data_IF_343293374956
#
_entry.id   IF_343293374956
#
_cell.length_a   1.000
_cell.length_b   1.000
_cell.length_c   1.000
_cell.angle_alpha   90.00
_cell.angle_beta   90.00
_cell.angle_gamma   90.00
#
_symmetry.space_group_name_H-M   'P 1'
#
loop_
_entity.id
_entity.type
_entity.pdbx_description
1 polymer ?
#
# COMPACT_ATOMS: atom_id res chain seq x y z
N UNK A 1 -5.28 -9.16 -27.15
CA UNK A 1 -5.10 -9.21 -25.91
C UNK A 1 -3.86 -8.75 -25.11
N UNK A 2 -3.09 -9.74 -24.95
CA UNK A 2 -1.38 -9.24 -24.27
C UNK A 2 -0.64 -8.40 -24.81
N UNK A 3 -0.84 -7.77 -26.16
CA UNK A 3 -0.60 -6.72 -27.19
C UNK A 3 -0.84 -5.49 -26.21
N UNK A 4 -2.26 -5.83 -26.39
CA UNK A 4 -2.99 -4.52 -25.57
C UNK A 4 -2.85 -4.16 -24.70
N UNK A 5 -2.47 -5.29 -23.55
CA UNK A 5 -2.16 -5.08 -21.70
C UNK A 5 -0.65 -4.17 -22.46
N UNK A 6 0.18 -4.73 -23.16
CA UNK A 6 1.41 -4.49 -23.23
C UNK A 6 1.07 -2.78 -23.66
N UNK A 7 0.25 -2.28 -24.32
CA UNK A 7 0.01 -0.89 -24.29
C UNK A 7 -0.86 -0.04 -23.51
N UNK A 8 -1.73 -0.57 -22.52
CA UNK A 8 -1.80 -0.26 -21.03
C UNK A 8 -1.32 -0.08 -20.50
N UNK A 9 -0.04 -1.09 -20.14
CA UNK A 9 0.78 -0.69 -19.05
C UNK A 9 1.88 0.96 -19.57
N UNK A 10 1.93 0.43 -21.19
CA UNK A 10 2.90 1.59 -21.51
C UNK A 10 2.39 2.96 -21.47
N UNK A 11 1.09 3.21 -21.04
CA UNK A 11 0.11 3.97 -20.53
C UNK A 11 1.00 4.98 -19.40
N UNK A 12 0.78 3.92 -18.33
CA UNK A 12 1.38 3.86 -17.06
C UNK A 12 2.62 5.12 -16.71
N UNK A 13 3.52 5.28 -17.56
CA UNK A 13 4.99 5.38 -17.71
C UNK A 13 4.54 7.25 -18.53
N UNK A 14 3.58 7.36 -19.44
CA UNK A 14 3.10 8.59 -19.03
C UNK A 14 2.73 9.33 -17.94
N UNK A 15 2.14 9.23 -17.12
CA UNK A 15 1.49 9.40 -15.71
C UNK A 15 2.80 9.55 -14.54
N UNK A 16 4.18 8.69 -14.97
CA UNK A 16 5.33 8.60 -13.87
C UNK A 16 6.12 8.36 -15.21
N UNK A 17 7.16 9.39 -15.60
CA UNK A 17 7.83 9.18 -16.68
C UNK A 17 8.93 9.09 -16.25
N UNK A 18 8.76 9.22 -14.76
CA UNK A 18 10.87 8.93 -14.15
C UNK A 18 10.63 7.60 -13.56
N UNK A 19 9.86 6.78 -13.82
CA UNK A 19 10.17 5.48 -13.35
C UNK A 19 10.25 4.28 -14.72
N UNK A 20 11.25 3.78 -14.20
CA UNK A 20 12.10 2.91 -15.34
C UNK A 20 11.43 1.44 -14.99
N UNK A 21 10.09 1.15 -14.49
CA UNK A 21 9.08 -0.09 -14.35
C UNK A 21 8.26 -0.09 -13.15
N UNK A 22 7.20 -0.89 -13.48
CA UNK A 22 5.90 -0.78 -12.72
C UNK A 22 6.15 -1.77 -11.45
N UNK A 23 5.32 -1.56 -10.72
CA UNK A 23 5.67 -2.15 -9.28
C UNK A 23 3.77 -3.65 -9.51
N UNK A 24 4.44 -3.97 -8.94
CA UNK A 24 3.51 -5.55 -9.30
C UNK A 24 3.42 -6.39 -7.79
N UNK A 25 1.88 -6.38 -7.47
CA UNK A 25 1.40 -7.03 -6.25
C UNK A 25 0.18 -7.74 -6.76
N UNK A 26 0.01 -8.68 -5.39
CA UNK A 26 -0.74 -9.60 -5.23
C UNK A 26 -1.49 -9.72 -3.96
N UNK A 27 -2.80 -9.48 -3.68
CA UNK A 27 -3.79 -9.06 -2.32
C UNK A 27 -2.42 -8.55 -1.28
N UNK A 28 -1.73 -7.45 -2.02
CA UNK A 28 -1.55 -6.38 -0.92
C UNK A 28 0.05 -6.44 -1.03
N UNK A 29 0.72 -7.87 -1.30
CA UNK A 29 1.59 -8.30 -1.34
C UNK A 29 2.59 -8.13 -2.17
N UNK A 30 3.89 -7.46 -2.03
CA UNK A 30 4.82 -7.40 -3.75
C UNK A 30 5.10 -8.68 -3.87
N UNK A 31 5.00 -8.78 -5.31
CA UNK A 31 5.12 -9.57 -6.23
C UNK A 31 6.91 -9.61 -7.22
N UNK A 32 6.98 -8.73 -7.35
CA UNK A 32 7.86 -8.05 -8.49
C UNK A 32 7.91 -6.83 -9.00
N UNK A 33 8.40 -6.77 -10.27
CA UNK A 33 8.79 -5.50 -11.23
C UNK A 33 8.64 -5.61 -12.67
N UNK A 34 7.69 -5.20 -13.27
CA UNK A 34 7.50 -5.48 -14.75
C UNK A 34 8.59 -3.61 -15.07
N UNK A 35 9.45 -4.55 -16.29
CA UNK A 35 10.84 -3.45 -16.77
C UNK A 35 9.70 -2.49 -17.74
N UNK A 36 10.01 -0.95 -18.08
CA UNK A 36 9.74 -0.29 -18.87
C UNK A 36 10.02 -0.61 -20.25
N UNK A 37 11.36 -1.20 -20.03
CA UNK A 37 12.42 -1.90 -21.36
C UNK A 37 11.63 -3.20 -22.22
N UNK A 38 11.16 -3.91 -20.96
CA UNK A 38 10.74 -5.12 -21.24
C UNK A 38 9.38 -5.06 -21.97
N UNK A 39 8.23 -3.89 -21.74
CA UNK A 39 7.14 -3.84 -22.48
C UNK A 39 7.53 -2.98 -23.17
N UNK A 40 8.47 -2.14 -23.53
CA UNK A 40 8.93 -1.80 -25.23
C UNK A 40 8.94 -2.84 -25.67
N UNK A 41 10.02 -3.30 -25.96
CA UNK A 41 9.98 -4.93 -26.36
C UNK A 41 8.79 -5.78 -26.89
N UNK A 42 8.12 -6.32 -25.91
CA UNK A 42 7.04 -6.56 -26.18
C UNK A 42 5.59 -6.33 -27.33
N UNK A 43 5.75 -4.96 -26.87
CA UNK A 43 5.42 -3.84 -28.28
C UNK A 43 6.13 -4.36 -29.36
N UNK A 44 7.06 -3.94 -29.28
CA UNK A 44 7.55 -4.03 -31.17
C UNK A 44 7.86 -5.40 -31.24
N UNK A 45 8.26 -6.60 -30.55
CA UNK A 45 8.02 -7.64 -30.88
C UNK A 45 6.93 -8.79 -31.19
N UNK A 46 5.68 -7.24 -30.98
CA UNK A 46 4.38 -8.29 -31.02
C UNK A 46 4.40 -9.62 -29.54
N UNK A 47 4.98 -9.76 -29.18
CA UNK A 47 5.27 -10.92 -28.04
C UNK A 47 5.26 -10.51 -26.72
N UNK A 48 4.42 -10.36 -25.66
CA UNK A 48 4.04 -9.92 -24.48
C UNK A 48 3.49 -10.78 -23.65
N UNK A 49 4.10 -11.55 -22.53
CA UNK A 49 2.91 -11.59 -21.56
C UNK A 49 3.22 -11.51 -20.01
N UNK A 50 2.55 -10.81 -19.52
CA UNK A 50 2.75 -10.13 -18.24
C UNK A 50 3.56 -11.20 -17.12
N UNK A 51 3.01 -11.75 -16.94
CA UNK A 51 3.72 -13.23 -15.92
C UNK A 51 5.10 -13.33 -15.86
N UNK A 52 5.81 -13.62 -17.35
CA UNK A 52 6.87 -14.28 -18.03
C UNK A 52 7.82 -12.75 -17.49
N UNK A 53 7.34 -11.34 -17.81
CA UNK A 53 8.15 -10.22 -17.47
C UNK A 53 7.89 -9.69 -15.98
N UNK A 54 7.53 -10.32 -15.18
CA UNK A 54 7.48 -10.53 -13.51
C UNK A 54 9.10 -10.32 -13.38
N UNK A 55 9.71 -9.60 -13.00
CA UNK A 55 11.40 -9.36 -12.58
C UNK A 55 11.36 -9.80 -10.75
N UNK A 56 11.18 -10.97 -10.21
CA UNK A 56 11.39 -10.86 -8.77
C UNK A 56 13.02 -10.18 -8.29
N UNK A 57 12.76 -8.84 -7.94
CA UNK A 57 13.69 -8.11 -7.33
C UNK A 57 13.50 -8.06 -6.02
N UNK A 58 14.32 -7.87 -5.02
CA UNK A 58 15.31 -7.79 -3.30
C UNK A 58 14.84 -6.41 -3.76
N UNK A 59 14.31 -6.06 -2.21
CA UNK A 59 13.98 -4.66 -1.73
C UNK A 59 15.12 -3.81 -1.86
N UNK A 60 16.00 -3.91 -1.47
CA UNK A 60 17.28 -2.88 -1.47
C UNK A 60 17.52 -2.77 -3.26
N UNK A 61 17.25 -3.37 -4.32
CA UNK A 61 17.81 -3.18 -5.17
C UNK A 61 16.84 -2.45 -5.72
N UNK A 62 15.23 -2.10 -5.73
CA UNK A 62 14.27 -1.27 -6.24
C UNK A 62 14.05 -0.13 -6.29
N UNK A 63 14.94 0.61 -5.47
CA UNK A 63 15.10 2.26 -4.98
C UNK A 63 16.44 2.73 -6.60
N UNK A 64 16.96 2.22 -6.59
CA UNK A 64 17.67 2.01 -7.93
C UNK A 64 17.41 1.93 -9.01
N UNK A 65 17.05 0.63 -9.00
CA UNK A 65 16.42 0.26 -10.78
C UNK A 65 14.77 1.18 -10.69
N UNK A 66 13.56 1.39 -9.96
CA UNK A 66 13.12 1.93 -10.36
C UNK A 66 13.09 3.89 -10.34
N UNK A 67 14.05 4.37 -9.99
CA UNK A 67 14.04 6.01 -9.87
C UNK A 67 15.38 6.02 -10.46
N UNK A 68 15.32 7.34 -11.62
CA UNK A 68 16.70 7.59 -11.60
C UNK A 68 16.94 8.46 -10.63
N UNK A 69 18.14 8.62 -10.45
CA UNK A 69 18.98 9.18 -9.18
C UNK A 69 18.80 10.71 -8.81
N UNK A 70 18.86 11.92 -9.79
CA UNK A 70 18.20 12.64 -9.96
C UNK A 70 16.76 13.30 -9.67
N UNK A 71 16.13 12.47 -9.43
CA UNK A 71 14.83 12.62 -9.28
C UNK A 71 13.84 12.18 -8.09
N UNK A 72 14.31 11.76 -7.11
CA UNK A 72 13.77 11.04 -6.44
C UNK A 72 12.35 11.76 -5.44
N UNK A 73 12.90 12.50 -5.27
CA UNK A 73 11.75 13.31 -4.12
C UNK A 73 10.32 13.58 -4.71
N UNK A 74 10.12 14.21 -6.28
CA UNK A 74 9.32 14.02 -7.23
C UNK A 74 8.82 12.91 -7.89
N UNK A 75 9.69 11.36 -7.59
CA UNK A 75 9.17 10.44 -8.28
C UNK A 75 8.30 9.87 -8.02
N UNK A 76 7.87 9.29 -9.37
CA UNK A 76 6.34 8.50 -8.77
C UNK A 76 6.55 7.10 -9.36
N UNK A 77 5.39 5.99 -9.00
CA UNK A 77 5.73 4.58 -9.41
C UNK A 77 4.76 4.29 -9.67
N UNK A 78 4.17 3.89 -10.91
CA UNK A 78 2.63 2.84 -10.96
C UNK A 78 2.76 1.66 -10.27
N UNK A 79 1.44 1.07 -9.78
CA UNK A 79 1.45 -0.30 -8.77
C UNK A 79 0.41 -0.80 -9.64
N UNK A 80 0.21 -2.07 -9.93
CA UNK A 80 -0.62 -3.32 -10.88
C UNK A 80 -0.92 -4.52 -10.32
N UNK A 81 -1.60 -4.36 -10.37
CA UNK A 81 -2.37 -6.17 -10.00
C UNK A 81 -1.54 -7.06 -10.63
N UNK A 82 -1.74 -8.45 -10.32
CA UNK A 82 -0.96 -9.67 -11.40
C UNK A 82 -1.90 -9.73 -13.06
N UNK A 83 -2.99 -9.41 -12.78
CA UNK A 83 -3.65 -9.02 -14.17
C UNK A 83 -3.05 -7.85 -14.91
N UNK A 84 -2.84 -6.80 -14.30
CA UNK A 84 -2.06 -5.40 -15.11
C UNK A 84 -3.07 -4.40 -14.77
N UNK A 85 -3.70 -4.60 -14.02
CA UNK A 85 -5.16 -3.44 -13.93
C UNK A 85 -4.41 -2.42 -13.22
N UNK A 86 -4.33 -1.30 -13.51
CA UNK A 86 -3.70 -0.11 -12.81
C UNK A 86 -4.18 -0.26 -11.24
N UNK A 87 -3.80 -0.36 -9.75
CA UNK A 87 -4.38 -0.09 -8.57
C UNK A 87 -3.72 1.42 -8.05
N UNK A 88 -3.04 2.15 -8.89
CA UNK A 88 -2.51 3.36 -8.00
C UNK A 88 -1.20 3.84 -8.70
N UNK A 89 -1.11 5.50 -9.07
CA UNK A 89 0.63 5.68 -9.28
C UNK A 89 0.79 6.21 -7.52
N UNK A 90 2.01 5.67 -7.16
CA UNK A 90 2.46 5.94 -5.90
C UNK A 90 3.80 7.06 -5.86
N UNK A 91 3.79 8.04 -4.78
CA UNK A 91 5.02 8.57 -4.58
C UNK A 91 6.21 7.96 -4.21
N UNK A 92 7.56 8.78 -4.16
CA UNK A 92 8.48 7.95 -3.25
C UNK A 92 8.19 8.10 -1.93
N UNK A 93 7.79 9.08 -1.81
CA UNK A 93 7.37 8.54 -0.26
C UNK A 93 6.57 7.44 0.33
N UNK A 94 5.83 7.66 -0.72
CA UNK A 94 4.50 6.03 -0.11
C UNK A 94 5.39 4.83 -0.41
N UNK A 95 6.07 4.63 -1.48
CA UNK A 95 7.24 3.89 -1.69
C UNK A 95 7.72 3.49 -0.41
N UNK A 96 8.66 4.25 -0.15
CA UNK A 96 9.57 4.29 1.08
C UNK A 96 8.66 3.25 2.30
N UNK A 97 7.54 3.86 2.56
CA UNK A 97 6.83 3.37 3.46
C UNK A 97 6.49 2.52 3.37
N UNK A 98 6.44 1.50 2.27
CA UNK A 98 6.38 -0.01 2.27
C UNK A 98 8.04 -0.38 2.50
N UNK A 99 8.88 -0.56 1.64
CA UNK A 99 9.89 -1.42 1.03
C UNK A 99 10.93 -0.82 2.35
N UNK A 100 10.99 0.40 2.94
CA UNK A 100 12.01 0.92 3.63
C UNK A 100 11.53 1.02 5.12
N UNK A 101 10.72 0.41 5.67
CA UNK A 101 9.18 0.63 6.50
C UNK A 101 10.35 1.45 7.86
N UNK A 102 11.43 0.77 8.27
CA UNK A 102 11.65 1.41 9.72
C UNK A 102 12.85 2.58 9.40
N UNK A 103 12.92 3.10 8.42
CA UNK A 103 13.61 4.07 7.79
C UNK A 103 12.71 5.62 8.05
N UNK A 104 11.36 4.61 7.55
CA UNK A 104 10.00 5.86 7.28
C UNK A 104 9.40 6.05 8.70
N UNK A 105 8.97 5.06 9.41
CA UNK A 105 8.53 5.35 10.81
C UNK A 105 9.12 5.72 11.72
N UNK A 106 10.76 5.33 11.98
CA UNK A 106 11.79 6.96 12.62
C UNK A 106 11.67 8.14 12.10
N UNK A 107 10.62 8.60 11.20
CA UNK A 107 10.65 9.99 11.21
C UNK A 107 9.30 10.25 11.16
N UNK A 108 8.27 9.44 11.08
CA UNK A 108 6.78 9.42 11.38
C UNK A 108 6.66 10.32 12.55
N UNK A 109 6.23 11.05 12.73
CA UNK A 109 5.65 11.97 13.57
C UNK A 109 3.88 12.09 14.18
N UNK A 110 3.48 11.22 14.57
CA UNK A 110 2.17 11.17 15.03
C UNK A 110 1.92 12.01 16.24
N UNK A 111 0.72 12.97 16.45
CA UNK A 111 0.22 14.17 17.07
C UNK A 111 -0.19 13.63 18.49
N UNK A 112 0.39 14.20 19.44
CA UNK A 112 0.51 13.35 20.89
C UNK A 112 -0.88 13.15 21.57
N UNK A 113 -1.73 13.91 20.73
CA UNK A 113 -3.33 14.16 21.09
C UNK A 113 -4.01 12.78 20.69
N UNK A 114 -3.40 11.84 19.74
CA UNK A 114 -3.62 10.36 18.74
C UNK A 114 -3.32 9.51 20.21
N UNK A 115 -2.72 9.69 21.60
CA UNK A 115 -2.42 8.33 22.13
C UNK A 115 -2.95 8.81 23.01
N UNK A 116 -3.69 9.73 23.23
CA UNK A 116 -4.90 9.92 24.17
C UNK A 116 -6.53 9.73 24.14
N UNK A 117 -6.85 9.67 22.78
CA UNK A 117 -8.18 8.95 22.36
C UNK A 117 -8.57 7.98 23.12
N UNK A 118 -9.73 8.04 23.48
CA UNK A 118 -10.74 6.94 24.29
C UNK A 118 -10.95 5.88 23.66
N UNK A 119 -10.39 5.50 22.21
CA UNK A 119 -10.88 4.06 21.23
C UNK A 119 -9.86 3.76 20.91
N UNK A 120 -9.90 2.81 20.23
CA UNK A 120 -8.28 1.94 19.59
C UNK A 120 -8.68 2.70 18.25
N UNK A 121 -7.16 3.19 17.99
CA UNK A 121 -6.90 4.04 16.71
C UNK A 121 -5.93 3.64 15.78
N UNK A 122 -6.05 3.06 14.37
CA UNK A 122 -4.74 2.97 13.37
C UNK A 122 -4.70 3.57 12.59
N UNK A 123 -3.69 4.08 12.25
CA UNK A 123 -3.10 4.74 10.98
C UNK A 123 -2.69 3.99 10.11
N UNK A 124 -2.44 3.83 8.66
CA UNK A 124 -1.58 2.41 7.78
C UNK A 124 -1.41 3.56 6.52
N UNK A 125 -0.55 2.70 5.70
CA UNK A 125 -0.02 3.77 3.99
C UNK A 125 -0.97 3.26 3.68
N UNK A 126 -1.21 3.42 2.12
CA UNK A 126 -2.00 2.80 1.25
C UNK A 126 -2.33 1.37 0.75
N UNK A 127 -0.78 0.74 1.15
CA UNK A 127 -0.60 -1.02 0.79
C UNK A 127 -1.31 -1.54 2.41
N UNK A 128 -2.25 -0.49 3.51
CA UNK A 128 -3.01 -1.06 4.76
C UNK A 128 -1.69 -1.95 5.74
N UNK A 129 -0.43 -0.73 5.37
CA UNK A 129 0.72 -1.34 6.06
C UNK A 129 0.84 -0.57 7.45
N UNK A 130 0.62 -0.67 8.82
CA UNK A 130 0.24 0.09 10.03
C UNK A 130 1.23 0.98 10.11
N UNK A 131 1.51 2.28 9.93
CA UNK A 131 2.15 3.11 10.30
C UNK A 131 2.34 3.60 11.90
N UNK A 132 1.06 3.47 12.71
CA UNK A 132 0.81 4.07 14.04
C UNK A 132 -0.34 3.01 14.66
N UNK A 133 0.01 2.79 15.73
CA UNK A 133 -1.16 2.56 16.32
C UNK A 133 -1.52 3.01 18.23
N UNK A 134 -2.13 3.71 18.50
CA UNK A 134 -2.52 4.03 20.10
C UNK A 134 -2.42 3.27 20.94
N UNK A 135 -2.12 3.35 22.33
CA UNK A 135 -1.91 2.36 23.34
C UNK A 135 -3.55 1.35 23.09
N UNK A 136 -4.72 1.71 23.01
CA UNK A 136 -6.13 1.14 22.96
C UNK A 136 -5.99 -0.31 21.91
N UNK A 137 -5.38 0.34 20.86
CA UNK A 137 -5.14 -0.44 19.36
C UNK A 137 -3.88 -1.32 19.48
N UNK A 138 -2.97 -1.04 20.43
CA UNK A 138 -1.63 -2.56 20.86
C UNK A 138 -2.91 -3.27 21.86
N UNK A 139 -3.42 -3.36 22.82
CA UNK A 139 -4.07 -3.93 24.11
C UNK A 139 -5.11 -4.90 22.97
N UNK A 140 -6.19 -4.09 22.04
CA UNK A 140 -6.79 -4.82 20.90
C UNK A 140 -5.80 -5.88 20.60
N UNK A 141 -5.24 -5.07 19.80
CA UNK A 141 -3.85 -6.19 19.08
C UNK A 141 -3.29 -7.67 19.69
N UNK A 142 -2.91 -7.34 21.08
CA UNK A 142 -2.39 -8.08 21.93
C UNK A 142 -1.08 -8.71 21.22
N UNK A 143 -0.60 -7.73 20.13
CA UNK A 143 1.15 -8.31 19.89
C UNK A 143 1.34 -6.88 18.77
N UNK A 144 2.85 -6.50 18.58
CA UNK A 144 3.25 -5.57 17.87
C UNK A 144 3.13 -6.06 16.08
N UNK A 145 2.03 -5.09 15.95
CA UNK A 145 1.29 -4.66 14.46
C UNK A 145 2.31 -3.79 13.72
N UNK A 146 3.02 -2.50 14.20
CA UNK A 146 3.87 -1.77 13.80
C UNK A 146 4.25 -2.72 12.07
N UNK A 147 4.74 -1.76 11.19
CA UNK A 147 4.84 -2.46 10.12
C UNK A 147 4.54 -3.55 9.29
N UNK A 148 3.22 -4.07 10.08
CA UNK A 148 2.18 -5.32 9.51
C UNK A 148 1.02 -4.83 9.09
N UNK A 149 -0.07 -5.93 8.13
CA UNK A 149 -1.16 -5.33 7.45
C UNK A 149 -1.74 -5.21 8.77
N UNK A 150 -2.84 -4.32 8.92
CA UNK A 150 -3.74 -3.82 9.52
C UNK A 150 -5.03 -5.67 9.08
N UNK A 151 -4.83 -6.16 8.29
CA UNK A 151 -6.05 -7.59 8.19
C UNK A 151 -5.74 -8.09 8.90
N UNK A 152 -4.28 -8.33 9.52
CA UNK A 152 -4.14 -9.08 11.35
C UNK A 152 -4.81 -8.86 11.95
N UNK A 153 -5.04 -7.91 12.37
CA UNK A 153 -6.00 -7.10 13.42
C UNK A 153 -7.48 -7.65 13.57
N UNK A 154 -7.86 -6.98 11.84
CA UNK A 154 -9.62 -7.11 11.24
C UNK A 154 -9.57 -8.92 11.37
N UNK A 155 -8.72 -9.72 11.02
CA UNK A 155 -9.26 -10.97 11.21
C UNK A 155 -9.33 -11.95 12.66
N UNK A 156 -9.12 -10.86 13.82
CA UNK A 156 -9.55 -11.42 15.18
C UNK A 156 -11.45 -11.10 14.99
N UNK A 157 -11.82 -10.92 14.17
CA UNK A 157 -13.51 -10.00 14.22
C UNK A 157 -14.29 -10.73 13.25
N UNK A 158 -15.42 -11.08 13.28
CA UNK A 158 -16.44 -11.23 12.58
C UNK A 158 -16.73 -9.63 12.00
N UNK A 159 -16.48 -9.60 10.87
CA UNK A 159 -16.95 -8.47 10.24
C UNK A 159 -18.77 -8.74 9.25
N UNK A 160 -19.37 -7.87 9.80
CA UNK A 160 -20.98 -7.90 9.50
C UNK A 160 -20.99 -6.47 9.18
N UNK A 161 -21.33 -6.01 7.64
CA UNK A 161 -21.37 -5.14 6.72
C UNK A 161 -23.25 -4.55 7.49
N UNK A 162 -23.21 -3.62 7.91
CA UNK A 162 -24.40 -2.82 8.03
C UNK A 162 -24.81 -1.48 7.04
N UNK A 163 -25.74 -0.93 7.05
CA UNK A 163 -26.18 0.55 6.60
C UNK A 163 -25.56 1.59 6.53
N UNK A 164 -24.83 2.21 7.50
CA UNK A 164 -23.82 2.93 8.35
C UNK A 164 -22.80 2.56 8.37
N UNK A 165 -21.75 1.53 8.27
CA UNK A 165 -20.43 0.76 7.92
C UNK A 165 -20.35 -0.39 8.22
N UNK A 166 -19.10 -0.64 9.31
CA UNK A 166 -18.94 -2.21 9.81
C UNK A 166 -19.26 -2.44 10.89
N UNK A 167 -19.33 -3.39 11.08
CA UNK A 167 -19.58 -4.04 13.07
C UNK A 167 -18.52 -5.10 12.91
N UNK A 168 -17.91 -4.65 13.91
CA UNK A 168 -16.44 -6.23 14.21
C UNK A 168 -17.27 -6.60 15.60
N UNK A 169 -17.18 -7.69 15.38
CA UNK A 169 -17.07 -8.65 16.64
C UNK A 169 -16.18 -9.77 16.80
N UNK A 170 -16.04 -9.88 17.95
CA UNK A 170 -15.57 -10.59 18.74
C UNK A 170 -16.25 -11.60 20.09
N UNK A 171 -15.52 -12.24 20.85
CA UNK A 171 -16.54 -13.03 21.93
C UNK A 171 -16.33 -11.84 22.95
N UNK A 172 -15.67 -10.97 23.22
CA UNK A 172 -15.29 -10.06 24.21
C UNK A 172 -15.77 -8.66 23.74
N UNK A 173 -15.58 -8.37 22.96
CA UNK A 173 -15.79 -6.44 22.16
C UNK A 173 -16.17 -6.59 21.04
N UNK A 174 -17.09 -5.30 20.52
CA UNK A 174 -18.17 -5.07 19.65
C UNK A 174 -17.93 -3.65 19.54
N UNK A 175 -17.64 -3.62 18.15
CA UNK A 175 -17.04 -2.33 17.51
C UNK A 175 -18.16 -1.39 16.42
N UNK A 176 -18.04 -0.49 16.02
CA UNK A 176 -18.11 0.32 15.12
C UNK A 176 -16.90 0.55 14.48
N UNK A 177 -16.38 0.35 13.12
CA UNK A 177 -15.13 0.58 12.08
C UNK A 177 -15.57 1.66 11.05
N UNK A 178 -15.11 2.67 12.00
CA UNK A 178 -15.29 3.66 10.21
C UNK A 178 -13.39 4.05 10.16
N UNK A 179 -13.74 3.80 8.81
CA UNK A 179 -12.38 3.72 7.67
C UNK A 179 -12.35 5.36 6.93
N UNK A 180 -11.44 6.07 7.73
CA UNK A 180 -11.18 7.53 7.02
C UNK A 180 -10.42 7.56 6.31
N UNK A 181 -10.38 7.61 5.22
CA UNK A 181 -9.22 8.68 3.94
C UNK A 181 -8.48 9.68 4.07
N UNK A 182 -7.43 10.07 4.12
CA UNK A 182 -6.88 11.02 4.48
C UNK A 182 -5.65 11.25 3.47
N UNK A 183 -5.66 12.07 2.17
CA UNK A 183 -3.93 12.40 1.37
C UNK A 183 -3.80 13.99 1.44
N UNK A 184 -3.02 13.80 1.13
CA UNK A 184 -1.87 15.08 1.30
C UNK A 184 -1.13 14.84 0.11
N UNK A 185 -0.51 16.05 -0.84
CA UNK A 185 0.24 15.71 -2.36
C UNK A 185 1.03 14.41 -2.43
N UNK A 186 1.93 14.00 -1.30
CA UNK A 186 2.90 12.80 -1.43
C UNK A 186 2.20 11.86 -1.25
N UNK A 187 1.28 11.59 0.12
CA UNK A 187 1.23 10.63 1.05
C UNK A 187 -0.53 10.20 1.26
N UNK A 188 -0.86 9.05 0.92
CA UNK A 188 -2.02 8.76 1.42
C UNK A 188 -2.25 7.90 2.51
N UNK A 189 -3.00 8.14 3.30
CA UNK A 189 -2.75 7.09 4.75
C UNK A 189 -4.11 6.87 4.95
N UNK A 190 -4.73 5.80 5.15
CA UNK A 190 -5.99 5.42 5.87
C UNK A 190 -6.00 5.46 7.85
N UNK A 191 -6.95 5.78 7.92
CA UNK A 191 -7.35 5.41 9.49
C UNK A 191 -8.37 4.64 9.93
N UNK A 192 -8.19 3.86 10.29
CA UNK A 192 -9.04 3.07 11.51
C UNK A 192 -9.83 3.46 12.62
N UNK A 193 -10.99 3.51 12.93
CA UNK A 193 -11.40 4.24 13.99
C UNK A 193 -12.29 3.35 14.79
N UNK A 194 -11.72 2.45 15.91
CA UNK A 194 -12.77 1.91 16.60
C UNK A 194 -13.81 1.67 17.64
N UNK A 195 -14.76 2.30 17.07
CA UNK A 195 -16.00 3.09 18.08
C UNK A 195 -16.53 1.86 18.81
N UNK A 196 -16.28 1.78 20.50
CA UNK A 196 -17.19 1.26 20.79
C UNK A 196 -18.91 0.71 20.44
N UNK A 197 -19.32 -0.26 20.53
CA UNK A 197 -21.18 -0.82 20.19
C UNK A 197 -21.18 -0.76 22.12
N UNK A 198 -22.25 0.19 22.41
CA UNK A 198 -22.80 -0.48 23.81
C UNK A 198 -24.08 -1.54 23.28
#
# INVERSE_FOLDING_TARGET
MELELARELMKYFFYAPHANGILVFEDNEYLGVVLKKDVEYGITSGNFNLFENINMLKVNELSTLLFRESSKKNAKVPVIDKAGNLIRIISYEEFISQFYFDEFVKNFKSGAFLDNLDYPLVITNCFKKCLYANKMAFNLAEFDFLGKSINLLLKKFEIKKIDRGLVLENKKDRFTLFISKSENKNFLYYVYNFLKLD
#
